data_IF_831070014498
#
_entry.id   IF_831070014498
#
_cell.length_a   1.000
_cell.length_b   1.000
_cell.length_c   1.000
_cell.angle_alpha   90.00
_cell.angle_beta   90.00
_cell.angle_gamma   90.00
#
_symmetry.space_group_name_H-M   'P 1'
#
loop_
_entity.id
_entity.type
_entity.pdbx_description
1 polymer ?
#
# COMPACT_ATOMS: atom_id res chain seq x y z
N UNK A 1 -17.39 -3.56 58.75
CA UNK A 1 -16.45 -3.54 57.06
C UNK A 1 -17.42 -3.89 56.08
N UNK A 2 -17.36 -2.09 55.52
CA UNK A 2 -18.41 -2.31 54.35
C UNK A 2 -17.96 -2.04 53.00
N UNK A 3 -18.37 -2.75 52.42
CA UNK A 3 -17.48 -2.71 50.41
C UNK A 3 -17.40 -1.81 50.00
N UNK A 4 -16.22 -2.01 49.17
CA UNK A 4 -15.76 -0.92 48.34
C UNK A 4 -15.77 -1.81 46.79
N UNK A 5 -16.75 -1.06 45.79
CA UNK A 5 -17.37 -1.37 45.07
C UNK A 5 -16.19 -0.35 43.96
N UNK A 6 -16.40 -0.53 42.58
CA UNK A 6 -16.80 0.27 41.82
C UNK A 6 -15.15 1.46 41.26
N UNK A 7 -13.94 0.71 40.58
CA UNK A 7 -13.01 1.68 39.86
C UNK A 7 -12.51 0.60 38.12
N UNK A 8 -12.78 -0.50 38.25
CA UNK A 8 -11.93 -1.19 37.37
C UNK A 8 -13.12 -1.44 35.87
N UNK A 9 -14.23 -0.73 35.78
CA UNK A 9 -15.10 -0.87 34.62
C UNK A 9 -14.85 0.22 33.45
N UNK A 10 -14.53 0.76 33.73
CA UNK A 10 -14.40 2.26 33.34
C UNK A 10 -13.34 2.20 31.94
N UNK A 11 -12.31 2.25 32.39
CA UNK A 11 -11.00 2.29 31.42
C UNK A 11 -10.90 1.06 30.63
N UNK A 12 -11.60 -0.15 30.70
CA UNK A 12 -11.60 -0.89 29.78
C UNK A 12 -12.26 -0.69 28.49
N UNK A 13 -13.62 -0.61 28.40
CA UNK A 13 -14.39 -0.01 27.79
C UNK A 13 -14.27 1.32 26.71
N UNK A 14 -13.20 2.15 27.40
CA UNK A 14 -12.60 3.90 26.43
C UNK A 14 -11.25 2.96 25.67
N UNK A 15 -10.68 1.93 26.17
CA UNK A 15 -9.57 1.23 25.43
C UNK A 15 -10.05 0.19 24.00
N UNK A 16 -11.30 -0.48 24.41
CA UNK A 16 -11.87 -1.04 23.13
C UNK A 16 -12.39 -0.44 22.33
N UNK A 17 -13.47 0.91 22.49
CA UNK A 17 -13.98 1.62 21.70
C UNK A 17 -12.79 2.39 21.12
N UNK A 18 -12.25 2.89 21.93
CA UNK A 18 -11.02 3.54 21.08
C UNK A 18 -10.02 2.46 20.06
N UNK A 19 -9.78 1.59 19.95
CA UNK A 19 -9.20 0.62 19.41
C UNK A 19 -10.24 0.27 18.33
N UNK A 20 -11.53 0.16 18.65
CA UNK A 20 -12.59 -0.22 17.86
C UNK A 20 -12.41 0.91 16.72
N UNK A 21 -12.36 2.57 17.02
CA UNK A 21 -12.30 3.49 16.37
C UNK A 21 -11.23 3.62 15.24
N UNK A 22 -9.98 2.99 16.03
CA UNK A 22 -8.65 3.10 15.52
C UNK A 22 -8.82 1.77 14.07
N UNK A 23 -9.54 0.88 14.55
CA UNK A 23 -9.52 -0.03 13.08
C UNK A 23 -10.33 -0.27 11.70
N UNK A 24 -11.76 0.99 12.23
CA UNK A 24 -12.57 0.88 11.41
C UNK A 24 -12.12 1.39 10.36
N UNK A 25 -12.87 0.72 8.97
CA UNK A 25 -11.97 0.29 7.70
C UNK A 25 -13.21 1.87 7.35
N UNK A 26 -12.98 1.99 6.86
CA UNK A 26 -13.23 3.52 5.26
C UNK A 26 -14.78 3.16 4.96
N UNK A 27 -15.78 3.45 5.00
CA UNK A 27 -17.08 2.99 4.67
C UNK A 27 -17.20 3.09 3.04
N UNK A 28 -17.70 2.16 2.14
CA UNK A 28 -17.75 2.57 0.65
C UNK A 28 -18.66 3.31 0.41
N UNK A 29 -18.22 4.59 -0.21
CA UNK A 29 -18.90 5.72 -0.88
C UNK A 29 -18.78 5.67 -2.15
N UNK A 30 -19.92 5.69 -2.87
CA UNK A 30 -20.01 5.38 -4.26
C UNK A 30 -19.83 6.71 -4.95
N UNK A 31 -18.74 6.95 -6.10
CA UNK A 31 -18.45 8.28 -6.76
C UNK A 31 -19.22 8.96 -7.16
N UNK A 32 -18.88 10.66 -6.75
CA UNK A 32 -20.24 11.36 -5.99
C UNK A 32 -20.03 11.95 -7.63
N UNK A 33 -18.89 12.17 -8.56
CA UNK A 33 -19.14 12.79 -9.55
C UNK A 33 -17.99 12.25 -10.60
N UNK A 34 -18.00 12.21 -12.11
CA UNK A 34 -17.12 11.60 -12.66
C UNK A 34 -16.39 13.06 -13.54
N UNK A 35 -15.06 12.93 -13.59
CA UNK A 35 -14.06 14.15 -13.77
C UNK A 35 -13.66 13.72 -15.21
N UNK A 36 -13.85 14.92 -15.73
CA UNK A 36 -13.08 15.23 -17.57
C UNK A 36 -11.19 14.84 -17.55
N UNK A 37 -10.81 14.85 -16.57
CA UNK A 37 -9.81 14.44 -16.37
C UNK A 37 -9.35 13.18 -15.84
N UNK A 38 -10.20 12.56 -15.60
CA UNK A 38 -9.26 10.61 -15.13
C UNK A 38 -10.13 10.34 -15.89
N UNK A 39 -9.01 8.99 -16.08
CA UNK A 39 -9.27 8.20 -16.55
C UNK A 39 -10.06 6.86 -15.91
N UNK A 40 -11.32 6.32 -16.29
CA UNK A 40 -11.84 5.47 -15.70
C UNK A 40 -11.73 4.06 -15.91
N UNK A 41 -10.93 3.34 -15.26
CA UNK A 41 -10.87 1.86 -15.62
C UNK A 41 -11.73 0.38 -14.46
N UNK A 42 -11.69 -0.58 -14.83
CA UNK A 42 -12.19 -1.85 -13.69
C UNK A 42 -10.88 -2.44 -13.29
N UNK A 43 -10.25 -1.57 -13.11
CA UNK A 43 -8.66 -2.00 -12.44
C UNK A 43 -8.48 -1.51 -11.05
N UNK A 44 -8.80 -2.53 -10.09
CA UNK A 44 -8.25 -1.88 -8.74
C UNK A 44 -7.20 -1.49 -8.43
N UNK A 45 -7.31 -0.37 -7.07
CA UNK A 45 -6.10 0.36 -6.72
C UNK A 45 -6.09 -0.52 -5.47
N UNK A 46 -5.23 -1.28 -4.68
CA UNK A 46 -5.08 -1.68 -3.78
C UNK A 46 -4.31 -0.98 -2.41
N UNK A 47 -4.39 -0.63 -1.30
CA UNK A 47 -3.95 0.14 -0.71
C UNK A 47 -3.25 -0.43 0.58
N UNK A 48 -1.77 -0.70 0.22
CA UNK A 48 -1.26 -1.69 1.49
C UNK A 48 -0.37 -0.69 2.61
N UNK A 49 -0.65 -0.75 3.84
CA UNK A 49 -0.21 0.10 4.97
C UNK A 49 1.37 -0.43 5.42
N UNK A 50 2.14 0.19 5.79
CA UNK A 50 3.60 0.00 6.62
C UNK A 50 3.23 -0.57 7.42
N UNK A 51 4.42 -0.93 8.33
CA UNK A 51 4.39 -1.88 9.38
C UNK A 51 3.75 -0.65 11.03
N UNK A 52 2.95 -1.57 11.42
CA UNK A 52 2.18 -0.67 12.50
C UNK A 52 0.73 0.15 11.86
N UNK A 53 0.94 -0.07 10.63
CA UNK A 53 -0.25 0.60 9.90
C UNK A 53 -1.58 0.21 9.69
N UNK A 54 -2.94 0.30 9.60
CA UNK A 54 -4.00 -0.19 9.74
C UNK A 54 -4.74 0.65 8.55
N UNK A 55 -6.34 0.50 9.17
CA UNK A 55 -7.73 1.19 8.79
C UNK A 55 -7.36 3.01 8.69
N UNK A 56 -6.76 3.51 9.29
CA UNK A 56 -6.53 5.41 9.58
C UNK A 56 -5.30 5.67 8.41
N UNK A 57 -4.75 4.40 8.07
CA UNK A 57 -3.27 4.81 6.93
C UNK A 57 -3.86 5.69 6.00
N UNK A 58 -5.08 4.87 5.05
CA UNK A 58 -5.68 5.55 3.83
C UNK A 58 -7.11 5.78 4.16
N UNK A 59 -7.56 5.63 5.04
CA UNK A 59 -9.08 6.22 5.13
C UNK A 59 -9.62 7.69 4.90
N UNK A 60 -8.66 8.79 5.07
CA UNK A 60 -8.46 10.06 4.62
C UNK A 60 -8.63 10.04 3.15
N UNK A 61 -7.53 9.41 2.54
CA UNK A 61 -6.79 9.98 1.38
C UNK A 61 -8.50 8.86 0.17
N UNK A 62 -8.56 7.69 0.73
CA UNK A 62 -9.86 7.22 -0.25
C UNK A 62 -11.10 7.92 -0.12
N UNK A 63 -11.65 8.52 1.36
CA UNK A 63 -12.24 8.90 1.64
C UNK A 63 -12.20 9.99 0.32
N UNK A 64 -10.99 11.18 0.30
CA UNK A 64 -11.15 12.23 -0.70
C UNK A 64 -11.24 11.69 -2.06
N UNK A 65 -10.63 10.68 -2.19
CA UNK A 65 -10.63 10.36 -3.73
C UNK A 65 -12.24 9.73 -4.08
N UNK A 66 -13.09 9.53 -3.38
CA UNK A 66 -14.06 9.54 -3.43
C UNK A 66 -15.46 10.51 -3.97
N UNK A 67 -14.94 11.55 -2.54
CA UNK A 67 -15.79 13.27 -3.00
C UNK A 67 -15.19 13.83 -4.13
N UNK A 68 -13.97 13.33 -4.58
CA UNK A 68 -13.23 14.30 -5.30
C UNK A 68 -13.53 13.63 -7.12
N UNK A 69 -13.92 12.65 -7.29
CA UNK A 69 -13.86 11.93 -8.26
C UNK A 69 -13.16 11.21 -9.11
N UNK A 70 -11.85 10.45 -7.77
CA UNK A 70 -11.10 10.04 -8.56
C UNK A 70 -11.08 8.47 -8.65
N UNK A 71 -11.77 7.58 -8.09
CA UNK A 71 -12.08 6.50 -7.79
C UNK A 71 -13.02 6.53 -5.99
N UNK A 72 -13.33 4.88 -6.09
CA UNK A 72 -13.99 5.27 -4.64
C UNK A 72 -14.26 3.49 -4.52
N UNK A 73 -13.92 3.65 -2.53
CA UNK A 73 -14.05 2.31 -1.93
C UNK A 73 -14.79 1.07 -2.28
N UNK A 74 -14.52 0.12 -2.90
CA UNK A 74 -15.58 -1.43 -2.83
C UNK A 74 -15.62 -2.46 -1.90
N UNK A 75 -13.87 -2.56 -1.50
CA UNK A 75 -13.85 -3.64 -1.11
C UNK A 75 -12.77 -3.46 0.47
N UNK A 76 -13.12 -3.84 1.19
CA UNK A 76 -11.91 -4.07 2.27
C UNK A 76 -11.53 -5.61 2.62
N UNK A 77 -10.11 -6.15 2.38
CA UNK A 77 -9.40 -6.87 2.37
C UNK A 77 -9.02 -6.86 3.59
N UNK A 78 -9.13 -7.87 4.71
CA UNK A 78 -8.71 -7.86 6.38
C UNK A 78 -7.79 -9.48 6.28
N UNK A 79 -6.24 -9.37 6.18
CA UNK A 79 -5.82 -10.71 6.75
C UNK A 79 -5.79 -10.96 8.28
N UNK A 80 -6.33 -12.03 9.03
CA UNK A 80 -6.48 -12.24 10.52
C UNK A 80 -5.30 -12.34 11.00
N UNK A 81 -5.41 -13.14 12.30
CA UNK A 81 -4.37 -13.35 12.58
C UNK A 81 -3.79 -14.93 12.32
N UNK A 82 -4.55 -15.75 11.90
CA UNK A 82 -4.51 -17.00 11.00
C UNK A 82 -3.91 -16.76 9.83
N UNK A 83 -3.62 -15.76 8.76
CA UNK A 83 -3.05 -15.09 7.43
C UNK A 83 -4.53 -15.90 6.75
N UNK A 84 -5.79 -16.05 7.27
CA UNK A 84 -7.23 -15.83 6.53
C UNK A 84 -7.33 -14.72 5.57
N UNK A 85 -8.12 -14.57 4.59
CA UNK A 85 -8.22 -13.06 4.18
C UNK A 85 -9.91 -13.36 4.03
N UNK A 86 -10.19 -12.00 4.99
CA UNK A 86 -11.76 -11.52 5.05
C UNK A 86 -12.41 -10.24 3.86
N UNK A 87 -13.10 -10.61 3.10
CA UNK A 87 -13.66 -9.83 1.99
C UNK A 87 -14.76 -9.25 2.36
N UNK A 88 -15.15 -7.81 2.98
CA UNK A 88 -15.95 -7.42 2.97
C UNK A 88 -15.96 -5.81 2.19
N UNK A 89 -17.43 -5.60 1.54
CA UNK A 89 -17.77 -5.16 0.47
C UNK A 89 -17.96 -5.77 -0.86
N UNK A 90 -18.39 -5.49 -2.12
CA UNK A 90 -18.70 -5.91 -3.27
C UNK A 90 -17.93 -5.62 -4.04
N UNK A 91 -17.66 -6.18 -5.30
CA UNK A 91 -16.59 -6.45 -6.12
C UNK A 91 -17.59 -6.39 -7.23
N UNK A 92 -17.75 -5.18 -8.40
CA UNK A 92 -19.04 -5.06 -9.29
C UNK A 92 -18.00 -4.80 -10.91
N UNK A 93 -16.91 -5.20 -11.00
CA UNK A 93 -16.00 -4.38 -11.52
C UNK A 93 -16.56 -3.25 -12.75
N UNK A 94 -17.62 -2.60 -12.15
CA UNK A 94 -17.39 -0.94 -12.77
C UNK A 94 -16.25 -0.58 -12.93
N UNK A 95 -16.36 0.44 -14.00
CA UNK A 95 -15.16 1.51 -14.40
C UNK A 95 -14.98 2.19 -14.16
N UNK A 96 -14.81 2.39 -12.51
CA UNK A 96 -15.04 3.49 -11.44
C UNK A 96 -13.31 3.62 -10.44
N UNK A 97 -12.70 3.15 -11.02
CA UNK A 97 -11.45 3.15 -10.56
C UNK A 97 -11.60 2.52 -9.15
N UNK A 98 -12.22 1.09 -8.95
CA UNK A 98 -12.19 0.43 -7.28
C UNK A 98 -10.99 0.71 -6.62
N UNK A 99 -11.28 1.13 -5.64
CA UNK A 99 -10.48 1.07 -4.39
C UNK A 99 -10.59 -0.06 -3.11
N UNK A 100 -9.50 -0.86 -3.26
CA UNK A 100 -9.32 -2.44 -2.08
C UNK A 100 -8.25 -1.35 -1.00
N UNK A 101 -9.13 -1.15 0.24
CA UNK A 101 -8.38 -0.98 1.59
C UNK A 101 -7.88 -2.63 2.51
N UNK A 102 -6.91 -2.91 1.28
CA UNK A 102 -5.72 -3.79 2.67
C UNK A 102 -5.36 -3.53 3.80
N UNK A 103 -6.06 -4.81 4.89
CA UNK A 103 -5.62 -4.37 6.31
C UNK A 103 -4.91 -5.92 6.76
N UNK A 104 -3.41 -5.56 7.46
CA UNK A 104 -3.12 -7.33 8.57
C UNK A 104 -3.61 -7.01 9.65
N UNK A 105 -4.10 -7.66 10.52
CA UNK A 105 -3.74 -8.20 12.05
C UNK A 105 -2.92 -8.11 12.52
N UNK A 106 -1.72 -8.98 11.84
CA UNK A 106 -0.18 -8.77 12.20
C UNK A 106 0.10 -7.89 11.49
N UNK A 107 -0.04 -6.56 11.71
CA UNK A 107 0.75 -5.17 11.06
C UNK A 107 2.47 -5.11 12.16
N UNK A 108 2.12 -5.84 13.02
CA UNK A 108 3.77 -5.69 13.81
C UNK A 108 4.53 -6.84 13.75
N UNK A 109 5.11 -7.08 12.81
CA UNK A 109 6.14 -8.10 12.14
C UNK A 109 8.12 -8.15 12.22
N UNK A 110 8.42 -8.73 12.72
CA UNK A 110 9.89 -8.77 12.70
C UNK A 110 10.45 -8.30 11.28
N UNK A 111 9.84 -8.65 9.92
CA UNK A 111 9.99 -8.32 8.75
C UNK A 111 9.19 -8.22 8.14
N UNK A 112 8.71 -8.06 6.70
CA UNK A 112 7.90 -8.16 5.80
C UNK A 112 7.49 -8.87 4.93
N UNK A 113 7.85 -10.19 5.23
CA UNK A 113 8.08 -11.40 4.72
C UNK A 113 6.41 -12.21 4.68
N UNK A 114 5.70 -11.84 5.38
CA UNK A 114 4.84 -12.28 5.52
C UNK A 114 3.20 -11.35 5.08
N UNK A 115 3.81 -10.00 4.79
CA UNK A 115 3.05 -9.10 3.80
C UNK A 115 3.39 -9.46 2.55
N UNK A 116 4.55 -10.27 1.97
CA UNK A 116 4.83 -10.37 0.65
C UNK A 116 3.72 -12.00 0.41
N UNK A 117 3.70 -12.98 1.26
CA UNK A 117 2.89 -13.78 1.23
C UNK A 117 1.21 -13.67 0.76
N UNK A 118 1.18 -12.44 1.74
CA UNK A 118 -0.59 -12.22 1.99
C UNK A 118 -0.97 -11.16 0.76
N UNK A 119 0.15 -10.06 0.48
CA UNK A 119 -0.31 -9.05 -1.26
C UNK A 119 -0.32 -10.70 -2.17
N UNK A 120 0.27 -11.33 -2.54
CA UNK A 120 0.41 -12.30 -3.41
C UNK A 120 -0.80 -13.23 -3.03
N UNK A 121 -1.18 -13.86 -2.03
CA UNK A 121 -2.30 -14.46 -2.00
C UNK A 121 -3.61 -13.98 -2.59
N UNK A 122 -3.89 -12.44 -2.06
CA UNK A 122 -4.81 -11.58 -2.32
C UNK A 122 -4.94 -11.67 -3.73
N UNK A 123 -3.92 -11.17 -4.66
CA UNK A 123 -3.59 -10.79 -6.01
C UNK A 123 -4.20 -11.96 -6.74
N UNK A 124 -3.67 -13.13 -5.95
CA UNK A 124 -4.54 -14.33 -6.24
C UNK A 124 -5.90 -14.61 -6.49
N UNK A 125 -6.26 -14.69 -5.26
CA UNK A 125 -7.66 -14.99 -5.18
C UNK A 125 -8.73 -13.87 -6.01
N UNK A 126 -7.76 -12.26 -6.14
CA UNK A 126 -8.59 -11.32 -6.95
C UNK A 126 -8.36 -11.96 -8.78
N UNK A 127 -7.50 -12.58 -8.94
CA UNK A 127 -7.52 -12.95 -10.24
C UNK A 127 -8.45 -14.45 -10.38
N UNK A 128 -8.30 -14.84 -9.42
CA UNK A 128 -9.33 -16.70 -9.60
C UNK A 128 -10.78 -15.88 -9.20
N UNK A 129 -11.10 -15.31 -8.11
CA UNK A 129 -12.46 -15.29 -7.61
C UNK A 129 -13.15 -13.94 -8.28
N UNK A 130 -12.12 -13.03 -8.64
CA UNK A 130 -12.96 -11.48 -8.89
C UNK A 130 -12.93 -11.43 -10.67
N UNK A 131 -11.88 -12.46 -11.16
CA UNK A 131 -11.88 -12.06 -12.53
C UNK A 131 -10.77 -10.71 -12.94
N UNK A 132 -10.18 -10.56 -12.19
CA UNK A 132 -9.55 -9.20 -12.36
C UNK A 132 -7.83 -9.49 -13.32
N UNK A 133 -7.76 -8.67 -14.00
CA UNK A 133 -6.45 -8.95 -14.93
C UNK A 133 -5.15 -8.18 -14.97
N UNK A 134 -5.97 -6.59 -14.50
CA UNK A 134 -4.65 -5.58 -14.09
C UNK A 134 -4.99 -5.17 -12.60
N UNK A 135 -4.03 -4.67 -11.93
CA UNK A 135 -3.79 -3.75 -11.08
C UNK A 135 -3.28 -2.93 -11.01
N UNK A 136 -3.45 -1.80 -9.94
CA UNK A 136 -2.47 -0.37 -9.22
C UNK A 136 -2.42 -1.05 -7.61
N UNK A 137 -1.01 -0.51 -7.52
CA UNK A 137 -1.29 -0.90 -6.05
C UNK A 137 -0.62 0.64 -5.53
N UNK A 138 -1.01 0.95 -4.47
CA UNK A 138 -0.61 2.30 -3.73
C UNK A 138 0.34 1.59 -2.40
N UNK A 139 1.11 1.32 -2.03
CA UNK A 139 2.35 1.06 -0.51
C UNK A 139 2.72 2.09 0.05
N UNK A 140 2.56 1.86 1.33
CA UNK A 140 3.40 2.26 2.31
C UNK A 140 4.76 1.92 2.80
N UNK A 141 6.04 2.17 2.90
CA UNK A 141 6.88 1.74 3.75
C UNK A 141 6.86 0.32 3.69
N UNK A 142 7.31 -0.40 4.78
CA UNK A 142 7.01 -1.75 4.36
C UNK A 142 6.03 -2.24 3.80
N UNK A 143 4.77 -2.10 3.42
CA UNK A 143 3.84 -2.29 2.54
C UNK A 143 4.28 -2.27 1.29
N UNK A 144 4.85 -0.89 1.14
CA UNK A 144 5.40 -0.75 -0.18
C UNK A 144 6.91 -2.37 -0.58
N UNK A 145 7.59 -2.32 0.45
CA UNK A 145 8.34 -3.08 0.28
C UNK A 145 8.12 -4.63 0.17
N UNK A 146 7.27 -4.72 0.76
CA UNK A 146 6.43 -5.98 0.26
C UNK A 146 5.36 -6.37 -0.88
N UNK A 147 4.67 -5.39 -1.31
CA UNK A 147 4.90 -5.06 -2.64
C UNK A 147 5.47 -5.39 -4.08
N UNK A 148 7.10 -4.47 -3.82
CA UNK A 148 7.91 -4.82 -4.79
C UNK A 148 8.52 -6.43 -4.35
N UNK A 149 8.52 -6.91 -3.61
CA UNK A 149 8.90 -8.30 -3.48
C UNK A 149 7.73 -9.32 -4.52
N UNK A 150 6.53 -8.64 -3.84
CA UNK A 150 5.49 -9.21 -4.58
C UNK A 150 5.67 -9.77 -6.16
N UNK A 151 5.87 -8.45 -6.46
CA UNK A 151 5.89 -8.20 -7.94
C UNK A 151 7.06 -8.64 -8.47
N UNK A 152 8.47 -8.75 -7.80
CA UNK A 152 9.36 -8.96 -8.73
C UNK A 152 10.00 -10.57 -8.65
N UNK A 153 8.89 -11.19 -7.46
CA UNK A 153 9.13 -12.91 -7.20
C UNK A 153 8.49 -13.05 -7.65
N UNK A 154 6.74 -12.90 -7.77
CA UNK A 154 5.52 -13.14 -8.09
C UNK A 154 5.00 -13.09 -9.31
N UNK A 155 5.22 -11.94 -9.99
CA UNK A 155 4.29 -11.29 -11.20
C UNK A 155 4.61 -11.99 -12.02
N UNK A 156 5.37 -12.87 -12.63
CA UNK A 156 5.69 -14.06 -13.82
C UNK A 156 4.36 -14.80 -13.56
N UNK A 157 4.05 -15.07 -12.80
CA UNK A 157 2.91 -15.96 -12.32
C UNK A 157 1.69 -16.24 -13.09
N UNK A 158 1.27 -17.11 -13.99
CA UNK A 158 0.07 -16.81 -14.66
C UNK A 158 -1.35 -16.62 -13.69
N UNK A 159 -1.34 -17.01 -12.88
CA UNK A 159 -2.61 -16.31 -12.14
C UNK A 159 -2.79 -15.47 -10.78
N UNK A 160 -1.72 -14.42 -11.35
CA UNK A 160 -1.57 -13.46 -10.83
C UNK A 160 -1.81 -11.79 -11.90
N UNK A 161 -2.53 -10.90 -11.63
CA UNK A 161 -2.68 -10.06 -12.29
C UNK A 161 -1.88 -8.82 -12.63
N UNK A 162 -1.74 -8.55 -13.73
CA UNK A 162 -0.29 -7.94 -14.20
C UNK A 162 -0.60 -6.37 -13.92
N UNK A 163 0.62 -6.01 -13.26
CA UNK A 163 0.85 -4.39 -12.69
C UNK A 163 0.67 -3.68 -13.74
N UNK A 164 -0.27 -2.66 -13.86
CA UNK A 164 -0.38 -1.31 -14.37
C UNK A 164 0.05 -0.10 -13.40
N UNK A 165 0.20 -0.10 -12.69
CA UNK A 165 0.45 1.12 -11.41
C UNK A 165 0.83 0.73 -10.24
N UNK A 166 2.61 1.36 -9.68
CA UNK A 166 2.97 1.00 -8.49
C UNK A 166 3.22 1.98 -7.73
N UNK A 167 2.84 2.99 -7.17
CA UNK A 167 2.87 4.05 -6.23
C UNK A 167 3.14 3.59 -4.91
N UNK A 168 5.22 3.81 -4.94
CA UNK A 168 5.89 3.72 -3.13
C UNK A 168 5.52 4.98 -2.58
N UNK A 169 5.44 4.69 -1.33
CA UNK A 169 5.67 6.15 -0.23
C UNK A 169 6.59 5.90 1.03
N UNK A 170 7.64 6.57 0.43
CA UNK A 170 8.53 6.06 1.50
C UNK A 170 9.49 4.69 1.68
N UNK A 171 9.07 3.92 0.74
CA UNK A 171 9.36 2.71 0.63
C UNK A 171 11.06 2.41 0.80
N UNK A 172 11.30 1.61 1.96
CA UNK A 172 12.50 1.11 1.68
C UNK A 172 12.97 -0.59 1.17
N UNK A 173 13.56 -0.26 0.17
CA UNK A 173 13.89 -1.47 -0.96
C UNK A 173 15.05 -2.25 -0.30
N UNK A 174 16.03 -1.62 0.04
CA UNK A 174 17.35 -2.10 0.43
C UNK A 174 17.69 -1.43 2.05
N UNK A 175 17.27 -2.20 3.10
CA UNK A 175 17.96 -2.04 4.77
C UNK A 175 18.94 -2.04 4.89
N UNK A 176 20.18 -2.06 4.63
CA UNK A 176 21.44 -2.17 4.52
C UNK A 176 21.48 -0.95 5.12
N UNK A 177 22.46 -1.25 6.26
CA UNK A 177 23.19 0.05 7.32
C UNK A 177 24.92 -0.53 7.82
N UNK A 178 25.28 0.39 8.48
CA UNK A 178 26.78 0.57 8.71
C UNK A 178 26.48 -0.99 9.31
N UNK A 179 25.81 -1.48 10.14
CA UNK A 179 25.82 -2.95 11.07
C UNK A 179 25.43 -4.26 10.23
N UNK A 180 24.14 -4.19 9.41
CA UNK A 180 24.27 -4.86 8.61
C UNK A 180 24.27 -4.23 7.14
N UNK A 181 25.34 -4.79 6.57
CA UNK A 181 25.54 -4.16 5.37
C UNK A 181 24.79 -5.14 4.42
N UNK A 182 24.58 -6.21 4.50
CA UNK A 182 23.58 -7.16 3.68
C UNK A 182 22.44 -6.87 4.02
N UNK A 183 21.75 -6.70 3.17
CA UNK A 183 20.26 -6.98 3.07
C UNK A 183 19.79 -8.06 2.28
N UNK A 184 19.53 -9.36 2.64
CA UNK A 184 19.16 -10.36 1.50
C UNK A 184 17.95 -10.32 0.99
N UNK A 185 17.18 -9.40 1.52
CA UNK A 185 15.59 -9.76 0.81
C UNK A 185 16.09 -8.55 -0.57
N UNK A 186 16.81 -7.60 -0.60
CA UNK A 186 17.16 -6.62 -1.66
C UNK A 186 18.11 -7.93 -2.40
N UNK A 187 19.01 -8.97 -2.14
CA UNK A 187 19.97 -9.26 -2.82
C UNK A 187 19.10 -10.24 -3.95
N UNK A 188 18.00 -10.69 -2.88
CA UNK A 188 17.16 -11.41 -3.74
C UNK A 188 16.88 -11.09 -4.90
N UNK A 189 15.87 -10.22 -4.82
CA UNK A 189 15.43 -8.70 -5.57
C UNK A 189 15.98 -8.84 -6.71
N UNK A 190 17.64 -7.98 -6.66
CA UNK A 190 18.41 -8.43 -7.42
C UNK A 190 18.40 -9.10 -8.41
N UNK A 191 18.72 -10.61 -7.84
CA UNK A 191 19.04 -11.83 -8.44
C UNK A 191 17.50 -12.10 -9.43
N UNK A 192 16.51 -11.86 -8.90
CA UNK A 192 15.21 -11.90 -9.76
C UNK A 192 15.03 -10.89 -10.42
N UNK A 193 15.87 -9.85 -10.87
CA UNK A 193 15.17 -9.10 -11.55
C UNK A 193 14.55 -8.85 -12.94
N UNK A 194 15.18 -10.24 -13.56
CA UNK A 194 14.68 -9.76 -14.57
C UNK A 194 13.23 -10.48 -14.89
N UNK A 195 12.92 -11.21 -13.90
CA UNK A 195 11.28 -11.72 -13.94
C UNK A 195 10.21 -10.44 -13.89
N UNK A 196 10.61 -9.21 -13.89
CA UNK A 196 9.94 -8.10 -14.71
C UNK A 196 9.73 -7.72 -15.82
N UNK A 197 10.10 -8.39 -16.75
CA UNK A 197 9.63 -9.10 -18.16
C UNK A 197 8.03 -9.61 -18.31
N UNK A 198 7.43 -9.81 -17.33
CA UNK A 198 6.23 -10.34 -16.91
C UNK A 198 5.77 -8.99 -17.10
N UNK A 199 5.76 -7.54 -16.55
CA UNK A 199 4.90 -6.35 -16.51
C UNK A 199 5.67 -5.15 -17.38
N UNK A 200 5.98 -5.68 -18.21
CA UNK A 200 6.89 -4.42 -18.97
C UNK A 200 6.10 -3.30 -19.07
N UNK A 201 4.72 -3.56 -18.94
CA UNK A 201 4.30 -2.18 -19.15
C UNK A 201 3.97 -1.14 -18.00
N UNK A 202 4.37 -1.93 -17.09
CA UNK A 202 4.12 -1.37 -15.68
C UNK A 202 4.72 0.36 -15.22
N UNK A 203 4.21 0.73 -14.68
CA UNK A 203 4.91 2.07 -14.25
C UNK A 203 5.11 2.31 -12.48
N UNK A 204 5.98 2.15 -12.44
CA UNK A 204 6.40 2.31 -11.12
C UNK A 204 6.57 3.96 -10.54
N UNK A 205 6.28 4.59 -9.49
CA UNK A 205 6.30 6.42 -8.81
C UNK A 205 6.79 5.99 -7.64
N UNK A 206 8.28 5.84 -7.39
CA UNK A 206 8.94 5.92 -5.95
C UNK A 206 8.66 7.32 -5.63
N UNK A 207 7.73 7.70 -4.56
CA UNK A 207 7.76 8.95 -3.98
C UNK A 207 8.36 9.06 -2.69
N UNK A 208 9.58 10.01 -2.41
CA UNK A 208 9.73 10.01 -1.26
C UNK A 208 9.64 11.15 -0.02
N UNK A 209 10.23 11.39 0.86
CA UNK A 209 9.83 12.76 1.58
C UNK A 209 11.63 12.88 1.80
N UNK A 210 11.94 14.30 2.25
CA UNK A 210 13.09 14.02 3.49
C UNK A 210 12.63 15.51 4.52
N UNK A 211 12.98 15.46 5.30
CA UNK A 211 13.21 16.47 6.43
C UNK A 211 14.26 17.62 6.27
N UNK A 212 13.95 18.65 6.87
CA UNK A 212 14.62 19.51 6.11
C UNK A 212 16.40 19.07 6.88
N UNK A 213 17.30 19.58 5.71
CA UNK A 213 18.44 19.62 6.10
C UNK A 213 19.39 17.99 6.66
N UNK A 214 18.39 17.15 6.15
CA UNK A 214 18.00 15.42 6.53
C UNK A 214 18.15 15.09 5.17
N UNK A 215 18.98 14.18 4.52
CA UNK A 215 18.55 12.84 3.55
C UNK A 215 17.76 11.62 4.32
N UNK A 216 16.45 11.76 4.43
CA UNK A 216 15.70 10.95 5.36
C UNK A 216 14.37 11.80 5.49
N UNK A 217 13.28 11.13 5.41
CA UNK A 217 11.94 11.24 5.89
C UNK A 217 11.76 11.61 7.23
N UNK A 218 12.47 10.90 8.11
CA UNK A 218 12.82 10.39 9.53
C UNK A 218 12.21 8.99 9.82
N UNK A 219 12.21 8.73 8.81
CA UNK A 219 12.57 7.15 9.41
C UNK A 219 12.86 5.99 8.35
N UNK A 220 13.05 6.57 7.30
CA UNK A 220 13.38 5.61 5.84
C UNK A 220 14.75 7.30 5.49
N UNK A 221 16.25 6.29 5.21
CA UNK A 221 17.12 6.72 4.43
C UNK A 221 16.74 7.08 3.22
N UNK A 222 16.74 8.19 1.95
CA UNK A 222 16.35 7.77 0.85
C UNK A 222 17.50 6.98 -0.19
N UNK A 223 18.84 6.60 -0.08
CA UNK A 223 19.79 5.32 -0.12
C UNK A 223 18.63 4.43 -0.31
N UNK A 224 18.04 3.76 0.69
CA UNK A 224 17.33 2.92 0.82
C UNK A 224 16.29 2.62 -0.30
N UNK A 225 15.43 4.08 -0.53
CA UNK A 225 14.00 3.95 -1.30
C UNK A 225 14.58 4.04 -3.13
N UNK A 226 15.81 4.87 -3.26
CA UNK A 226 16.08 4.94 -4.38
C UNK A 226 16.93 3.46 -4.88
N UNK A 227 17.23 2.55 -3.71
CA UNK A 227 17.83 1.47 -4.09
C UNK A 227 17.02 0.39 -4.91
N UNK A 228 15.98 1.26 -5.47
CA UNK A 228 14.35 0.67 -6.55
C UNK A 228 15.31 0.48 -7.77
N UNK A 229 16.44 1.81 -8.45
CA UNK A 229 17.42 2.04 -9.19
C UNK A 229 17.40 0.72 -9.71
N UNK A 230 18.18 -0.13 -8.62
CA UNK A 230 19.55 -1.35 -9.41
C UNK A 230 18.32 -2.78 -9.59
N UNK A 231 17.23 -2.69 -8.82
CA UNK A 231 15.85 -3.90 -9.71
C UNK A 231 15.43 -2.84 -10.78
N UNK A 232 15.12 -2.31 -11.08
CA UNK A 232 14.41 -1.97 -12.39
C UNK A 232 15.24 -2.01 -13.81
N UNK A 233 16.45 -1.22 -13.03
CA UNK A 233 17.71 -1.42 -14.64
C UNK A 233 17.51 -2.25 -15.38
N UNK A 234 17.67 -1.96 -16.59
CA UNK A 234 18.09 -3.12 -17.88
C UNK A 234 16.05 -3.52 -17.93
N UNK A 235 15.18 -3.07 -17.45
CA UNK A 235 14.22 -3.76 -17.62
C UNK A 235 12.95 -2.30 -18.41
N UNK A 236 12.09 -3.24 -19.05
CA UNK A 236 10.98 -2.18 -19.92
C UNK A 236 10.45 -1.44 -19.06
N UNK A 237 10.12 -1.79 -17.52
CA UNK A 237 9.38 -1.24 -16.74
C UNK A 237 9.28 0.35 -16.75
N UNK A 238 8.96 1.47 -16.58
CA UNK A 238 8.45 3.38 -16.59
C UNK A 238 8.92 3.18 -15.31
N UNK A 239 10.11 4.31 -14.94
CA UNK A 239 10.45 4.22 -13.48
C UNK A 239 10.64 5.93 -13.48
N UNK A 240 9.55 5.86 -12.30
CA UNK A 240 9.81 7.26 -11.93
C UNK A 240 10.16 7.52 -10.33
N UNK A 241 11.21 8.83 -10.11
CA UNK A 241 11.15 8.97 -8.80
C UNK A 241 10.50 10.83 -8.42
N UNK A 242 10.13 10.56 -7.30
CA UNK A 242 9.59 12.27 -7.45
C UNK A 242 10.26 12.16 -5.59
N UNK A 243 10.85 12.95 -5.84
CA UNK A 243 11.09 13.77 -4.07
C UNK A 243 10.51 15.03 -3.73
N UNK A 244 9.79 14.90 -2.79
CA UNK A 244 8.75 15.47 -1.69
C UNK A 244 9.87 16.26 -0.63
N UNK A 245 10.16 17.22 -0.69
CA UNK A 245 10.89 17.87 0.09
C UNK A 245 10.13 18.94 0.99
N UNK A 246 10.39 18.13 2.57
CA UNK A 246 10.11 18.90 4.03
C UNK A 246 8.80 18.26 4.30
N UNK A 247 8.81 16.89 3.52
CA UNK A 247 7.99 15.88 4.18
C UNK A 247 8.47 14.82 4.90
N UNK A 248 7.58 14.46 6.20
CA UNK A 248 8.06 13.23 7.01
C UNK A 248 7.48 12.32 6.15
N UNK A 249 7.82 11.00 6.92
CA UNK A 249 7.85 9.65 6.80
C UNK A 249 5.80 9.02 6.72
N UNK A 250 5.25 9.42 8.07
CA UNK A 250 3.60 9.44 8.37
C UNK A 250 3.04 10.73 7.09
N UNK A 251 3.66 11.64 6.71
CA UNK A 251 3.02 12.44 5.87
C UNK A 251 2.74 12.29 4.38
N UNK A 252 3.61 11.39 3.93
CA UNK A 252 3.36 10.58 2.59
C UNK A 252 2.40 9.85 2.32
N UNK A 253 1.82 9.52 3.25
CA UNK A 253 0.47 9.10 3.12
C UNK A 253 -0.99 10.09 3.84
N UNK A 254 -1.14 10.82 4.60
CA UNK A 254 -1.71 11.68 5.39
C UNK A 254 -1.74 13.41 4.58
N UNK A 255 -0.73 13.71 4.08
CA UNK A 255 -0.92 15.33 3.85
C UNK A 255 -1.35 15.35 2.51
N UNK A 256 -2.65 16.45 2.35
CA UNK A 256 -3.39 16.54 1.03
C UNK A 256 -2.78 16.78 -0.35
N UNK A 257 -1.66 17.26 0.24
CA UNK A 257 -0.90 17.51 -1.28
C UNK A 257 -0.68 16.11 -2.29
N UNK A 258 -0.26 15.14 -1.40
CA UNK A 258 -0.18 13.81 -1.40
C UNK A 258 -1.03 13.35 -1.88
N UNK A 259 -2.22 13.59 -1.73
CA UNK A 259 -3.29 12.53 -2.08
C UNK A 259 -4.13 13.15 -3.26
N UNK A 260 -3.62 14.20 -3.88
CA UNK A 260 -3.52 14.68 -5.40
C UNK A 260 -2.45 14.28 -6.03
N UNK A 261 -1.52 14.21 -5.34
CA UNK A 261 -0.21 13.90 -6.35
C UNK A 261 -0.39 11.97 -6.51
N UNK A 262 -0.75 10.90 -5.31
CA UNK A 262 -1.49 10.14 -6.08
C UNK A 262 -2.41 9.70 -6.56
N UNK A 263 -3.53 10.54 -6.67
CA UNK A 263 -4.47 10.38 -7.99
C UNK A 263 -4.04 10.78 -9.52
N UNK A 264 -2.91 11.69 -9.53
CA UNK A 264 -2.42 12.08 -10.88
C UNK A 264 -1.86 10.91 -11.48
N UNK A 265 -0.84 10.48 -10.64
CA UNK A 265 0.24 9.30 -10.85
C UNK A 265 -1.10 8.14 -11.27
N UNK A 266 -1.83 7.77 -10.68
CA UNK A 266 -2.99 6.68 -10.95
C UNK A 266 -3.78 6.95 -12.51
N UNK A 267 -4.34 8.09 -12.47
CA UNK A 267 -5.75 8.46 -13.04
C UNK A 267 -5.59 9.54 -14.04
N UNK A 268 -4.74 10.57 -13.60
CA UNK A 268 -4.70 11.64 -14.80
C UNK A 268 -3.92 11.74 -15.55
N UNK A 269 -4.32 12.28 -16.50
CA UNK A 269 -3.54 12.29 -17.74
C UNK A 269 -2.65 13.63 -17.78
#
# INVERSE_FOLDING_TARGET
>A
MIKRWQVAVTLGLTSWLGLRWATRPGRPESLAVRRPDVRYAAIPTLFIPGWGGGALTYNGMLHWFARHGYGHKVVTIRVDWAGHRHFSGRWDAQATNPLIQVLFDHSLTRDYQPQVQWITAILRDLYRECGVRQYNLVGHSWGGSAAVNSLVLHGPAPDIPRLNRLVLLGTPVNERTARHPVDATFERLRAARHQLRANEQAQLFNVYGTLPGRRTDGSVPVQQVTALRQIVAGSAVRYHEQHIAGLGHGRLHSARRMYLLVARLLWVN
#
